data_IF_895359925601
#
_entry.id   IF_895359925601
#
_cell.length_a   1.000
_cell.length_b   1.000
_cell.length_c   1.000
_cell.angle_alpha   90.00
_cell.angle_beta   90.00
_cell.angle_gamma   90.00
#
_symmetry.space_group_name_H-M   'P 1'
#
loop_
_entity.id
_entity.type
_entity.pdbx_description
1 polymer ?
#
# COMPACT_ATOMS: atom_id res chain seq x y z
N UNK A 1 34.69 -19.41 82.46
CA UNK A 1 33.39 -19.09 82.52
C UNK A 1 32.89 -18.19 81.26
N UNK A 2 32.74 -18.86 80.19
CA UNK A 2 32.83 -17.88 78.85
C UNK A 2 32.12 -19.16 77.96
N UNK A 3 30.73 -18.45 77.94
CA UNK A 3 30.10 -19.78 76.85
C UNK A 3 29.45 -18.29 75.46
N UNK A 4 30.09 -18.46 74.51
CA UNK A 4 30.05 -17.89 73.76
C UNK A 4 28.44 -17.26 72.89
N UNK A 5 27.90 -16.58 72.95
CA UNK A 5 26.66 -16.21 71.86
C UNK A 5 26.88 -17.03 70.76
N UNK A 6 26.25 -18.29 70.52
CA UNK A 6 25.73 -18.23 69.49
C UNK A 6 24.27 -18.73 69.00
N UNK A 7 23.81 -17.34 68.31
CA UNK A 7 22.37 -16.91 67.86
C UNK A 7 22.35 -15.54 66.41
N UNK A 8 23.71 -15.87 66.03
CA UNK A 8 23.96 -15.62 64.40
C UNK A 8 23.91 -16.10 63.19
N UNK A 9 23.31 -17.49 63.15
CA UNK A 9 23.08 -18.35 62.43
C UNK A 9 21.91 -18.61 61.51
N UNK A 10 20.50 -17.92 62.44
CA UNK A 10 19.36 -18.37 61.87
C UNK A 10 19.06 -17.29 60.95
N UNK A 11 18.93 -17.64 58.91
CA UNK A 11 18.00 -16.09 58.72
C UNK A 11 18.79 -16.28 57.53
N UNK A 12 19.61 -16.86 56.52
CA UNK A 12 20.08 -16.71 55.26
C UNK A 12 20.09 -18.05 54.12
N UNK A 13 19.04 -18.98 54.68
CA UNK A 13 18.34 -19.72 53.98
C UNK A 13 16.99 -19.89 53.13
N UNK A 14 17.34 -19.08 52.30
CA UNK A 14 16.49 -18.25 50.72
C UNK A 14 16.32 -18.32 49.85
N UNK A 15 17.96 -18.32 49.44
CA UNK A 15 18.65 -17.83 48.87
C UNK A 15 19.27 -18.40 47.08
N UNK A 16 19.01 -20.02 47.57
CA UNK A 16 19.99 -20.65 46.10
C UNK A 16 18.33 -21.49 45.31
N UNK A 17 17.26 -21.23 45.49
CA UNK A 17 16.03 -21.40 44.53
C UNK A 17 15.34 -20.78 44.16
N UNK A 18 16.08 -19.81 43.38
CA UNK A 18 15.75 -19.35 41.91
C UNK A 18 15.43 -20.25 40.84
N UNK A 19 14.97 -21.13 40.70
CA UNK A 19 14.47 -22.91 40.09
C UNK A 19 15.31 -21.87 38.73
N UNK A 20 15.70 -22.85 37.45
CA UNK A 20 15.66 -22.94 36.46
C UNK A 20 14.34 -22.81 35.76
N UNK A 21 13.46 -23.02 36.19
CA UNK A 21 12.08 -23.20 36.03
C UNK A 21 11.45 -21.58 36.36
N UNK A 22 11.59 -20.56 36.93
CA UNK A 22 10.89 -19.44 37.58
C UNK A 22 12.03 -18.78 36.21
N UNK A 23 13.40 -18.85 36.04
CA UNK A 23 13.72 -17.67 34.76
C UNK A 23 13.34 -18.06 33.04
N UNK A 24 13.02 -19.53 33.08
CA UNK A 24 12.42 -19.98 32.27
C UNK A 24 10.77 -19.58 31.51
N UNK A 25 9.91 -19.20 33.13
CA UNK A 25 9.03 -18.67 33.15
C UNK A 25 8.89 -16.99 32.60
N UNK A 26 9.65 -16.34 33.55
CA UNK A 26 10.02 -15.23 33.56
C UNK A 26 10.43 -14.84 31.62
N UNK A 27 11.07 -15.48 31.42
CA UNK A 27 11.62 -15.07 29.60
C UNK A 27 10.37 -15.82 28.96
N UNK A 28 9.72 -16.82 29.48
CA UNK A 28 8.54 -17.38 28.37
C UNK A 28 7.50 -16.23 28.42
N UNK A 29 7.14 -15.34 29.59
CA UNK A 29 6.57 -14.14 30.34
C UNK A 29 7.00 -12.75 29.10
N UNK A 30 8.23 -12.59 29.26
CA UNK A 30 8.64 -11.00 28.49
C UNK A 30 8.48 -11.40 27.21
N UNK A 31 9.22 -12.41 26.46
CA UNK A 31 8.52 -13.01 25.28
C UNK A 31 7.29 -12.84 24.76
N UNK A 32 6.34 -13.49 25.59
CA UNK A 32 4.75 -13.37 25.45
C UNK A 32 4.54 -11.66 25.22
N UNK A 33 5.01 -11.17 26.09
CA UNK A 33 4.69 -9.50 26.24
C UNK A 33 5.38 -8.54 25.12
N UNK A 34 6.80 -9.27 24.78
CA UNK A 34 7.02 -8.16 23.32
C UNK A 34 6.23 -8.74 22.25
N UNK A 35 5.82 -9.97 21.90
CA UNK A 35 4.92 -10.25 20.88
C UNK A 35 3.77 -9.17 21.20
N UNK A 36 2.94 -9.46 22.38
CA UNK A 36 1.73 -8.70 22.07
C UNK A 36 1.77 -7.16 21.86
N UNK A 37 2.86 -6.82 22.49
CA UNK A 37 3.70 -4.82 22.00
C UNK A 37 3.70 -5.05 20.90
N UNK A 38 4.62 -5.79 20.02
CA UNK A 38 4.96 -5.74 18.66
C UNK A 38 3.57 -6.05 17.85
N UNK A 39 2.66 -6.60 18.19
CA UNK A 39 1.16 -6.67 17.77
C UNK A 39 0.51 -5.71 17.91
N UNK A 40 0.62 -5.38 18.92
CA UNK A 40 0.10 -3.59 19.13
C UNK A 40 0.34 -2.74 18.16
N UNK A 41 1.30 -2.75 17.79
CA UNK A 41 2.12 -1.79 17.07
C UNK A 41 1.77 -1.78 15.77
N UNK A 42 1.83 -2.95 15.33
CA UNK A 42 1.61 -3.17 13.43
C UNK A 42 0.16 -2.98 13.93
N UNK A 43 -0.30 -3.61 14.79
CA UNK A 43 -1.95 -3.19 14.37
C UNK A 43 -2.22 -1.74 14.42
N UNK A 44 -1.68 -0.86 15.11
CA UNK A 44 -1.76 0.64 15.58
C UNK A 44 -1.20 1.30 13.53
N UNK A 45 -0.18 0.53 13.30
CA UNK A 45 0.04 1.01 12.22
C UNK A 45 -0.55 1.29 10.95
N UNK A 46 -1.25 -0.24 10.65
CA UNK A 46 -1.74 -0.95 9.55
C UNK A 46 -2.97 -0.21 9.73
N UNK A 47 -3.71 0.15 10.48
CA UNK A 47 -5.13 1.28 11.19
C UNK A 47 -4.69 2.54 10.73
N UNK A 48 -3.52 3.14 11.10
CA UNK A 48 -3.07 4.39 10.44
C UNK A 48 -2.84 4.82 8.83
N UNK A 49 -2.26 3.57 8.45
CA UNK A 49 -2.07 3.46 7.07
C UNK A 49 -3.65 3.38 6.32
N UNK A 50 -4.36 2.29 6.92
CA UNK A 50 -5.86 2.14 6.61
C UNK A 50 -6.23 3.40 6.53
N UNK A 51 -6.54 4.28 7.27
CA UNK A 51 -7.51 5.27 7.60
C UNK A 51 -6.53 6.61 6.97
N UNK A 52 -5.36 6.84 6.95
CA UNK A 52 -4.81 7.58 5.90
C UNK A 52 -5.36 7.36 4.62
N UNK A 53 -5.80 5.59 3.74
CA UNK A 53 -6.03 5.33 2.72
C UNK A 53 -7.07 5.62 2.45
N UNK A 54 -7.91 5.37 2.93
CA UNK A 54 -9.13 5.36 3.23
C UNK A 54 -9.53 6.97 3.10
N UNK A 55 -9.40 7.83 3.95
CA UNK A 55 -9.33 9.59 3.96
C UNK A 55 -8.77 9.92 2.00
N UNK A 56 -7.86 9.45 1.87
CA UNK A 56 -7.31 9.48 0.17
C UNK A 56 -8.08 8.91 -0.73
N UNK A 57 -8.96 7.60 -1.10
CA UNK A 57 -9.70 7.12 -1.18
C UNK A 57 -10.78 8.09 -1.96
N UNK A 58 -11.62 7.72 -0.06
CA UNK A 58 -12.96 8.94 -0.19
C UNK A 58 -12.54 10.19 -1.30
N UNK A 59 -11.50 10.64 -0.59
CA UNK A 59 -11.84 12.63 -1.42
C UNK A 59 -11.33 12.04 -2.54
N UNK A 60 -10.69 10.88 -3.08
CA UNK A 60 -11.33 10.97 -4.70
C UNK A 60 -11.52 10.37 -5.59
N UNK A 61 -12.67 9.42 -4.64
CA UNK A 61 -13.72 9.03 -4.73
C UNK A 61 -15.46 10.49 -4.86
N UNK A 62 -15.17 11.02 -3.95
CA UNK A 62 -16.09 12.42 -4.30
C UNK A 62 -15.25 13.38 -4.97
N UNK A 63 -14.23 13.84 -5.27
CA UNK A 63 -13.73 14.69 -6.58
C UNK A 63 -13.69 13.96 -7.70
N UNK A 64 -14.10 12.43 -8.11
CA UNK A 64 -14.47 12.04 -9.44
C UNK A 64 -16.22 12.05 -10.02
N UNK A 65 -16.84 11.97 -8.18
CA UNK A 65 -18.56 12.22 -8.33
C UNK A 65 -18.91 13.74 -8.75
N UNK A 66 -18.08 14.29 -7.91
CA UNK A 66 -18.38 16.34 -8.04
C UNK A 66 -17.53 16.47 -10.06
N UNK A 67 -16.70 16.26 -9.93
CA UNK A 67 -15.72 16.45 -11.89
C UNK A 67 -16.83 15.65 -12.70
N UNK A 68 -18.00 14.40 -12.25
CA UNK A 68 -18.73 14.11 -13.35
C UNK A 68 -20.01 14.97 -13.16
N UNK A 69 -20.51 14.94 -12.35
CA UNK A 69 -21.85 16.43 -12.01
C UNK A 69 -21.49 17.42 -12.41
N UNK A 70 -20.60 18.53 -11.81
CA UNK A 70 -19.84 19.39 -12.71
C UNK A 70 -19.51 19.59 -13.75
N UNK A 71 -18.94 18.64 -14.30
CA UNK A 71 -18.56 18.33 -15.84
C UNK A 71 -19.93 18.94 -16.62
N UNK A 72 -20.70 17.85 -16.19
CA UNK A 72 -22.13 17.88 -16.87
C UNK A 72 -22.65 18.92 -16.84
N UNK A 73 -22.79 19.75 -15.83
CA UNK A 73 -23.37 20.96 -15.59
C UNK A 73 -22.90 22.04 -17.17
N UNK A 74 -21.43 21.97 -16.86
CA UNK A 74 -20.43 23.00 -17.52
C UNK A 74 -20.81 22.93 -18.97
N UNK A 75 -20.90 21.30 -19.03
CA UNK A 75 -21.59 20.63 -20.76
C UNK A 75 -23.10 21.10 -21.54
N UNK A 76 -23.72 20.76 -20.11
CA UNK A 76 -25.05 21.49 -20.19
C UNK A 76 -24.80 22.91 -20.77
N UNK A 77 -24.35 23.98 -19.88
CA UNK A 77 -24.54 25.44 -19.95
C UNK A 77 -23.52 25.77 -21.97
N UNK A 78 -22.56 25.01 -22.18
CA UNK A 78 -21.86 25.01 -22.74
C UNK A 78 -22.89 24.75 -24.42
N UNK A 79 -23.71 23.56 -24.20
CA UNK A 79 -24.85 23.35 -24.97
C UNK A 79 -25.68 24.50 -25.43
N UNK A 80 -26.50 25.05 -24.06
CA UNK A 80 -27.01 25.92 -24.24
C UNK A 80 -26.71 27.31 -25.24
N UNK A 81 -25.41 27.40 -24.65
CA UNK A 81 -24.60 28.82 -25.22
C UNK A 81 -24.66 29.09 -26.72
N UNK A 82 -24.47 27.67 -27.20
CA UNK A 82 -23.94 26.84 -29.06
C UNK A 82 -25.74 27.17 -29.42
N UNK A 83 -26.75 26.72 -28.54
CA UNK A 83 -27.57 26.23 -28.84
C UNK A 83 -28.56 28.10 -29.18
N UNK A 84 -27.85 29.16 -28.89
CA UNK A 84 -28.50 30.62 -29.02
C UNK A 84 -28.85 30.69 -30.99
N UNK A 85 -27.48 30.07 -31.37
CA UNK A 85 -27.48 30.04 -32.83
C UNK A 85 -27.97 29.17 -33.78
N UNK A 86 -28.10 27.95 -32.84
CA UNK A 86 -28.93 26.98 -33.54
C UNK A 86 -29.46 26.07 -33.03
N UNK A 87 -30.36 24.76 -33.55
CA UNK A 87 -31.29 24.27 -32.54
C UNK A 87 -30.55 23.04 -31.51
N UNK A 88 -31.25 23.14 -30.28
CA UNK A 88 -30.39 22.83 -29.25
C UNK A 88 -29.70 20.69 -29.47
N UNK A 89 -30.76 20.23 -30.25
CA UNK A 89 -29.95 18.72 -30.81
C UNK A 89 -28.86 18.69 -31.28
N UNK A 90 -28.56 20.28 -31.93
CA UNK A 90 -27.45 20.31 -33.21
C UNK A 90 -26.06 20.55 -32.55
N UNK A 91 -26.48 21.48 -31.38
CA UNK A 91 -25.61 21.88 -30.28
C UNK A 91 -24.85 20.74 -29.22
N UNK A 92 -26.22 20.17 -29.14
CA UNK A 92 -25.60 18.56 -28.10
C UNK A 92 -24.73 17.78 -29.32
N UNK A 93 -25.08 17.64 -30.02
CA UNK A 93 -24.38 16.83 -31.14
C UNK A 93 -22.80 16.91 -31.82
N UNK A 94 -22.75 18.26 -31.85
CA UNK A 94 -21.29 19.03 -32.43
C UNK A 94 -20.41 18.83 -30.77
N UNK A 95 -20.98 19.23 -29.97
CA UNK A 95 -20.77 19.11 -28.22
C UNK A 95 -20.31 17.72 -28.28
N UNK A 96 -20.98 16.92 -28.31
CA UNK A 96 -21.03 15.68 -27.41
C UNK A 96 -19.84 14.59 -28.31
N UNK A 97 -20.00 14.96 -29.77
CA UNK A 97 -19.16 14.94 -30.90
C UNK A 97 -17.80 15.00 -30.63
N UNK A 98 -17.74 15.94 -30.65
CA UNK A 98 -16.37 16.64 -30.17
C UNK A 98 -15.61 15.99 -29.04
N UNK A 99 -16.37 15.69 -27.47
CA UNK A 99 -16.13 15.33 -26.62
C UNK A 99 -15.62 13.69 -26.95
N UNK A 100 -15.95 12.79 -28.03
CA UNK A 100 -16.41 11.56 -28.21
C UNK A 100 -15.06 11.29 -28.72
N UNK A 101 -14.37 12.45 -29.76
CA UNK A 101 -13.40 12.32 -30.43
C UNK A 101 -12.14 12.95 -30.04
N UNK A 102 -12.42 13.52 -28.32
CA UNK A 102 -11.61 13.43 -27.56
C UNK A 102 -10.99 12.63 -26.62
N UNK A 103 -12.44 12.50 -26.36
CA UNK A 103 -12.38 10.73 -25.39
C UNK A 103 -11.63 9.28 -25.88
N UNK A 104 -11.68 9.64 -27.34
CA UNK A 104 -10.88 8.37 -28.31
C UNK A 104 -9.39 8.47 -28.19
N UNK A 105 -8.58 10.02 -28.37
CA UNK A 105 -7.21 10.65 -28.65
C UNK A 105 -7.04 10.13 -27.33
N UNK A 106 -7.78 10.44 -26.18
CA UNK A 106 -7.17 10.87 -24.78
C UNK A 106 -7.08 8.87 -24.35
N UNK A 107 -7.58 8.13 -24.63
CA UNK A 107 -7.91 6.73 -24.63
C UNK A 107 -6.90 5.93 -25.31
N UNK A 108 -6.49 6.48 -26.44
CA UNK A 108 -5.49 6.35 -27.16
C UNK A 108 -3.97 6.35 -26.40
N UNK A 109 -3.94 7.67 -26.49
CA UNK A 109 -2.74 8.42 -26.13
C UNK A 109 -2.39 7.76 -24.47
N UNK A 110 -3.53 7.45 -23.49
CA UNK A 110 -3.27 6.72 -22.21
C UNK A 110 -3.00 5.89 -21.84
N UNK A 111 -3.65 4.38 -23.50
CA UNK A 111 -3.04 3.10 -23.50
C UNK A 111 -1.36 3.32 -24.06
N UNK A 112 -1.09 4.08 -24.71
CA UNK A 112 0.23 3.64 -25.51
C UNK A 112 1.29 4.73 -24.38
N UNK A 113 0.70 5.23 -23.15
CA UNK A 113 1.19 5.56 -22.13
C UNK A 113 1.63 4.76 -21.15
N UNK A 114 0.62 3.98 -20.35
CA UNK A 114 0.88 2.92 -19.95
C UNK A 114 1.31 1.99 -20.33
N UNK A 115 1.22 1.34 -21.58
CA UNK A 115 2.27 0.52 -22.08
C UNK A 115 3.57 0.77 -22.46
N UNK A 116 4.07 2.05 -22.51
CA UNK A 116 5.74 2.62 -22.36
C UNK A 116 6.00 2.21 -20.97
N UNK A 117 5.10 2.22 -19.73
CA UNK A 117 5.56 2.31 -18.52
C UNK A 117 4.77 1.25 -17.69
N UNK A 118 4.63 0.39 -18.75
CA UNK A 118 4.71 -1.12 -18.33
C UNK A 118 5.93 -1.92 -17.73
N UNK A 119 6.06 -2.18 -16.71
CA UNK A 119 7.22 -2.86 -16.90
C UNK A 119 7.19 -4.61 -17.94
N UNK A 120 8.68 -4.76 -18.77
CA UNK A 120 9.06 -5.73 -19.84
C UNK A 120 7.68 -6.91 -19.07
N UNK A 121 7.10 -7.25 -20.48
CA UNK A 121 6.01 -8.35 -19.99
C UNK A 121 7.40 -9.94 -19.83
N UNK A 122 6.39 -10.65 -18.96
CA UNK A 122 7.47 -11.58 -18.97
C UNK A 122 8.00 -12.45 -20.24
N UNK A 123 7.27 -12.20 -21.41
CA UNK A 123 8.29 -12.77 -22.68
C UNK A 123 9.06 -12.18 -23.25
N UNK A 124 9.30 -10.56 -22.37
CA UNK A 124 10.66 -10.53 -22.75
C UNK A 124 11.80 -10.24 -22.18
N UNK A 125 10.96 -10.54 -20.28
CA UNK A 125 12.15 -11.63 -19.49
C UNK A 125 12.46 -12.91 -19.73
N UNK A 126 11.62 -14.05 -20.75
CA UNK A 126 12.51 -15.00 -21.26
C UNK A 126 13.04 -15.00 -21.61
N UNK A 127 13.37 -13.94 -23.05
CA UNK A 127 14.07 -13.96 -24.32
C UNK A 127 15.34 -13.03 -23.85
N UNK A 128 15.36 -12.32 -22.62
CA UNK A 128 16.31 -11.61 -21.98
C UNK A 128 16.99 -12.51 -21.37
N UNK A 129 16.71 -13.84 -20.21
CA UNK A 129 17.45 -15.01 -20.26
C UNK A 129 17.68 -15.91 -21.05
N UNK A 130 17.14 -16.24 -22.33
CA UNK A 130 17.63 -16.84 -23.18
C UNK A 130 18.97 -16.00 -23.82
N UNK A 131 18.94 -15.41 -24.11
CA UNK A 131 20.09 -14.35 -24.61
C UNK A 131 21.24 -14.66 -23.81
N UNK A 132 21.10 -14.12 -22.62
CA UNK A 132 22.33 -14.45 -20.99
C UNK A 132 22.67 -15.56 -21.43
N UNK A 133 21.72 -16.77 -21.45
CA UNK A 133 22.40 -18.43 -21.20
C UNK A 133 23.23 -18.56 -22.50
N UNK A 134 22.96 -18.30 -23.38
CA UNK A 134 23.72 -18.42 -25.24
C UNK A 134 24.62 -17.97 -25.24
N UNK A 135 24.88 -16.51 -24.34
CA UNK A 135 26.15 -16.30 -24.37
C UNK A 135 26.89 -16.34 -23.41
N UNK A 136 26.93 -17.17 -22.72
CA UNK A 136 27.39 -18.09 -21.19
C UNK A 136 27.92 -19.08 -21.90
N UNK A 137 27.05 -19.85 -22.92
CA UNK A 137 27.45 -20.97 -23.58
C UNK A 137 28.69 -20.72 -24.41
N UNK A 138 28.26 -19.61 -25.47
CA UNK A 138 29.23 -19.54 -26.66
C UNK A 138 30.57 -18.84 -25.49
N UNK A 139 30.84 -18.49 -24.25
CA UNK A 139 32.15 -18.26 -23.83
C UNK A 139 32.47 -19.52 -22.95
N UNK A 140 31.69 -20.59 -22.85
CA UNK A 140 32.14 -21.66 -22.24
C UNK A 140 32.80 -22.69 -22.95
N UNK A 141 32.68 -22.24 -24.50
CA UNK A 141 33.15 -23.12 -25.74
C UNK A 141 34.56 -22.75 -25.97
N UNK A 142 34.84 -21.64 -26.01
CA UNK A 142 36.48 -20.97 -26.07
C UNK A 142 37.41 -21.51 -25.51
#
# INVERSE_FOLDING_TARGET
>A
MTSTDTTAVEAHENGHDRSTAQLVKDVSQQTSHLMRAEAKLAVREVTAKAKRGAVGGGLLAAAAVTAVYGGAGLLAALIMVVAIGLPGWAAALIIGGGLVVLAAVLGLVGTLLVRKAAPPTPDDTITSVKTDVDTVKEGARR
#
